data_IF_836445349064
#
_entry.id   IF_836445349064
#
_cell.length_a   1.000
_cell.length_b   1.000
_cell.length_c   1.000
_cell.angle_alpha   90.00
_cell.angle_beta   90.00
_cell.angle_gamma   90.00
#
_symmetry.space_group_name_H-M   'P 1'
#
loop_
_entity.id
_entity.type
_entity.pdbx_description
1 polymer ?
#
# COMPACT_ATOMS: atom_id res chain seq x y z
N UNK A 1 -26.95 -42.19 39.58
CA UNK A 1 -26.22 -41.42 39.80
C UNK A 1 -26.63 -40.48 38.74
N UNK A 2 -27.10 -39.31 39.07
CA UNK A 2 -28.26 -38.57 38.20
C UNK A 2 -26.96 -37.63 37.58
N UNK A 3 -26.64 -37.08 36.16
CA UNK A 3 -25.89 -35.65 36.07
C UNK A 3 -26.67 -34.82 35.98
N UNK A 4 -26.18 -34.07 37.35
CA UNK A 4 -26.12 -32.51 36.60
C UNK A 4 -25.83 -32.21 35.68
N UNK A 5 -26.63 -31.25 34.60
CA UNK A 5 -26.55 -30.67 33.34
C UNK A 5 -25.99 -29.23 33.85
N UNK A 6 -24.75 -28.76 33.85
CA UNK A 6 -24.54 -27.26 34.35
C UNK A 6 -25.20 -26.73 33.49
N UNK A 7 -26.07 -26.23 33.63
CA UNK A 7 -26.92 -25.10 32.50
C UNK A 7 -26.04 -23.50 32.27
N UNK A 8 -25.69 -23.53 31.12
CA UNK A 8 -24.18 -22.45 30.59
C UNK A 8 -25.36 -21.52 30.77
N UNK A 9 -24.97 -20.23 31.25
CA UNK A 9 -25.07 -18.49 31.34
C UNK A 9 -25.22 -18.10 30.02
N UNK A 10 -26.18 -17.70 29.55
CA UNK A 10 -26.52 -16.89 28.23
C UNK A 10 -25.35 -16.05 28.11
N UNK A 11 -24.41 -15.54 28.72
CA UNK A 11 -23.53 -14.26 29.00
C UNK A 11 -22.34 -15.15 28.67
N UNK A 12 -22.48 -16.29 29.13
CA UNK A 12 -20.77 -16.86 28.70
C UNK A 12 -20.69 -17.39 27.32
N UNK A 13 -22.43 -17.77 26.70
CA UNK A 13 -21.80 -18.43 25.62
C UNK A 13 -21.94 -16.97 24.69
N UNK A 14 -22.43 -15.81 25.00
CA UNK A 14 -22.24 -14.97 24.00
C UNK A 14 -20.77 -14.33 24.37
N UNK A 15 -19.97 -14.15 25.23
CA UNK A 15 -18.66 -14.13 25.29
C UNK A 15 -18.03 -15.19 24.44
N UNK A 16 -18.10 -16.30 24.57
CA UNK A 16 -17.04 -17.27 23.83
C UNK A 16 -17.55 -16.86 21.94
N UNK A 17 -18.86 -16.80 21.17
CA UNK A 17 -19.14 -16.30 20.25
C UNK A 17 -18.63 -15.61 19.64
N UNK A 18 -18.43 -13.84 20.73
CA UNK A 18 -17.57 -12.40 20.39
C UNK A 18 -16.04 -13.13 20.51
N UNK A 19 -15.65 -13.30 21.14
CA UNK A 19 -14.30 -14.34 20.75
C UNK A 19 -14.01 -14.96 20.49
N UNK A 20 -14.73 -15.75 19.61
CA UNK A 20 -14.52 -16.37 18.14
C UNK A 20 -14.61 -15.88 16.97
N UNK A 21 -15.47 -14.73 16.96
CA UNK A 21 -15.62 -13.78 15.65
C UNK A 21 -14.22 -13.15 15.67
N UNK A 22 -13.84 -12.98 17.30
CA UNK A 22 -12.71 -11.47 16.96
C UNK A 22 -11.38 -12.45 16.92
N UNK A 23 -10.89 -13.50 16.78
CA UNK A 23 -10.44 -14.24 16.18
C UNK A 23 -9.90 -14.50 15.01
N UNK A 24 -10.90 -13.91 13.78
CA UNK A 24 -10.65 -13.53 12.76
C UNK A 24 -9.60 -12.23 12.19
N UNK A 25 -10.04 -11.47 12.94
CA UNK A 25 -9.39 -9.86 13.58
C UNK A 25 -8.33 -9.80 14.16
N UNK A 26 -7.80 -10.92 15.31
CA UNK A 26 -6.87 -10.78 15.79
C UNK A 26 -5.79 -11.40 14.82
N UNK A 27 -6.37 -12.54 14.03
CA UNK A 27 -5.47 -13.05 13.14
C UNK A 27 -4.67 -12.30 11.74
N UNK A 28 -5.90 -11.76 11.44
CA UNK A 28 -5.50 -10.35 10.15
C UNK A 28 -4.61 -9.35 10.51
N UNK A 29 -4.68 -8.99 12.28
CA UNK A 29 -3.89 -7.77 12.72
C UNK A 29 -2.75 -8.58 13.14
N UNK A 30 -2.50 -9.75 13.31
CA UNK A 30 -0.58 -10.47 13.47
C UNK A 30 -0.17 -10.19 12.57
N UNK A 31 -0.77 -10.64 11.13
CA UNK A 31 -0.54 -10.84 9.93
C UNK A 31 0.37 -9.53 9.48
N UNK A 32 -0.62 -8.47 9.17
CA UNK A 32 -0.28 -6.85 9.30
C UNK A 32 0.51 -6.33 9.91
N UNK A 33 0.81 -6.96 11.35
CA UNK A 33 2.29 -6.55 12.18
C UNK A 33 3.28 -7.35 11.89
N UNK A 34 3.12 -8.20 11.77
CA UNK A 34 3.92 -9.28 10.81
C UNK A 34 4.90 -8.86 9.85
N UNK A 35 4.24 -8.30 8.47
CA UNK A 35 4.26 -7.69 7.46
C UNK A 35 5.32 -6.55 7.71
N UNK A 36 4.55 -5.58 8.44
CA UNK A 36 5.24 -3.96 9.32
C UNK A 36 6.22 -4.00 9.72
N UNK A 37 6.66 -5.49 10.75
CA UNK A 37 7.90 -5.62 11.38
C UNK A 37 9.34 -6.15 10.21
N UNK A 38 8.27 -7.20 9.41
CA UNK A 38 9.17 -7.20 8.27
C UNK A 38 9.43 -6.45 7.22
N UNK A 39 9.46 -5.27 7.37
CA UNK A 39 9.18 -3.91 6.11
C UNK A 39 8.34 -4.30 4.61
N UNK A 40 7.50 -5.55 4.64
CA UNK A 40 6.96 -5.80 4.04
C UNK A 40 5.94 -5.48 3.26
N UNK A 41 6.50 -4.50 2.15
CA UNK A 41 5.11 -3.28 1.95
C UNK A 41 5.65 -1.92 2.28
N UNK A 42 7.07 -1.36 2.97
CA UNK A 42 7.53 -0.57 2.82
C UNK A 42 6.90 0.63 1.55
N UNK A 43 6.33 1.98 1.79
CA UNK A 43 5.85 2.10 0.76
C UNK A 43 7.39 3.51 -0.03
N UNK A 44 7.73 2.82 -1.00
CA UNK A 44 8.69 3.55 -1.99
C UNK A 44 7.94 4.76 -2.40
N UNK A 45 7.51 5.56 -2.32
CA UNK A 45 6.66 6.63 -3.17
C UNK A 45 7.35 6.50 -4.41
N UNK A 46 6.42 6.18 -5.46
CA UNK A 46 6.73 6.35 -7.23
C UNK A 46 8.01 7.61 -7.35
N UNK A 47 7.33 8.42 -6.67
CA UNK A 47 7.54 10.07 -7.00
C UNK A 47 8.16 10.13 -5.64
N UNK A 48 9.71 10.87 -5.49
CA UNK A 48 10.07 12.10 -4.20
C UNK A 48 10.36 13.17 -5.25
N UNK A 49 9.98 14.32 -4.20
CA UNK A 49 9.94 15.82 -4.14
C UNK A 49 11.66 15.76 -4.01
N UNK A 50 12.03 16.68 -5.34
CA UNK A 50 13.09 17.42 -5.16
C UNK A 50 13.56 18.27 -4.12
N UNK A 51 14.42 18.69 -3.37
CA UNK A 51 15.02 19.64 -2.06
C UNK A 51 14.02 20.90 -2.80
N UNK A 52 13.53 21.27 -3.67
CA UNK A 52 13.69 23.20 -4.43
C UNK A 52 11.96 22.87 -4.06
N UNK A 53 11.23 21.41 -4.52
CA UNK A 53 9.53 21.02 -4.27
C UNK A 53 9.02 21.35 -5.54
N UNK A 54 9.97 22.01 -6.36
CA UNK A 54 9.09 22.02 -8.34
C UNK A 54 9.28 21.03 -8.65
N UNK A 55 9.97 20.24 -8.60
CA UNK A 55 9.95 18.92 -9.21
C UNK A 55 9.83 17.88 -8.52
N UNK A 56 9.22 16.88 -9.45
CA UNK A 56 9.20 15.17 -8.83
C UNK A 56 10.31 14.80 -9.45
N UNK A 57 10.55 13.37 -9.31
CA UNK A 57 11.78 12.76 -9.78
C UNK A 57 11.39 11.17 -9.40
N UNK A 58 11.39 10.27 -10.21
CA UNK A 58 11.22 9.03 -9.92
C UNK A 58 12.04 8.48 -9.07
N UNK A 59 11.76 7.44 -7.80
CA UNK A 59 13.01 6.72 -6.95
C UNK A 59 13.40 6.47 -7.45
N UNK A 60 14.83 6.30 -7.45
CA UNK A 60 15.61 5.32 -7.50
C UNK A 60 15.72 3.97 -6.50
N UNK A 61 15.04 3.79 -5.76
CA UNK A 61 14.91 2.83 -4.94
C UNK A 61 13.27 2.03 -5.02
N UNK A 62 12.86 3.06 -6.30
CA UNK A 62 11.21 1.86 -6.38
C UNK A 62 11.96 0.63 -6.96
N UNK A 63 12.54 0.64 -8.20
CA UNK A 63 12.82 -0.73 -8.85
C UNK A 63 13.34 -2.14 -7.60
N UNK A 64 13.70 -1.92 -6.46
CA UNK A 64 14.46 -2.77 -5.31
C UNK A 64 12.86 -3.68 -4.62
N UNK A 65 11.51 -2.79 -4.92
CA UNK A 65 10.38 -3.59 -4.77
C UNK A 65 10.06 -4.05 -5.45
N UNK A 66 10.23 -4.66 -6.96
CA UNK A 66 9.69 -5.41 -7.74
C UNK A 66 10.41 -6.43 -8.64
N UNK A 67 11.79 -6.13 -8.31
CA UNK A 67 13.37 -7.06 -8.18
C UNK A 67 13.52 -7.74 -7.21
N UNK A 68 13.51 -9.32 -7.43
CA UNK A 68 14.00 -9.99 -6.58
C UNK A 68 15.13 -10.47 -6.16
N UNK A 69 16.14 -10.02 -7.36
CA UNK A 69 17.22 -9.73 -7.48
C UNK A 69 17.98 -8.52 -7.90
N UNK A 70 18.16 -7.85 -6.60
CA UNK A 70 18.72 -6.64 -6.79
C UNK A 70 19.71 -6.44 -8.03
N UNK A 71 20.79 -7.17 -8.31
CA UNK A 71 21.28 -6.95 -9.11
C UNK A 71 21.01 -6.66 -10.88
N UNK A 72 20.11 -7.43 -10.96
CA UNK A 72 19.12 -7.37 -11.70
C UNK A 72 18.06 -5.94 -11.71
N UNK A 73 17.52 -5.16 -11.00
CA UNK A 73 16.87 -4.56 -10.81
C UNK A 73 17.76 -3.04 -11.58
N UNK A 74 17.26 -2.75 -12.93
CA UNK A 74 17.13 -1.87 -13.60
C UNK A 74 17.01 -0.68 -13.48
N UNK A 75 18.11 0.50 -12.60
CA UNK A 75 18.13 1.59 -12.69
C UNK A 75 17.84 2.09 -13.83
N UNK A 76 16.63 2.31 -14.40
CA UNK A 76 16.00 3.08 -15.62
C UNK A 76 16.26 4.30 -15.34
N UNK A 77 16.88 5.07 -16.62
CA UNK A 77 16.74 7.04 -16.71
C UNK A 77 15.94 7.84 -16.02
N UNK A 78 16.53 7.80 -15.15
CA UNK A 78 15.89 9.22 -14.21
C UNK A 78 15.08 10.58 -15.01
N UNK A 79 13.87 10.58 -14.89
CA UNK A 79 13.37 11.73 -15.55
C UNK A 79 12.94 12.62 -14.61
N UNK A 80 12.98 14.01 -14.45
CA UNK A 80 12.84 15.29 -13.77
C UNK A 80 11.45 15.66 -14.37
N UNK A 81 10.39 15.58 -13.60
CA UNK A 81 9.11 16.28 -14.31
C UNK A 81 8.58 17.39 -13.18
N UNK A 82 8.24 18.57 -13.82
CA UNK A 82 7.28 19.39 -12.84
C UNK A 82 6.26 19.12 -12.58
N UNK A 83 6.45 19.30 -11.15
CA UNK A 83 5.04 19.21 -10.22
C UNK A 83 4.26 19.88 -10.64
N UNK A 84 4.04 20.88 -11.54
CA UNK A 84 2.82 22.11 -11.60
C UNK A 84 2.84 21.70 -13.58
N UNK A 85 1.84 21.49 -14.15
CA UNK A 85 1.90 21.10 -15.68
C UNK A 85 2.33 22.63 -15.80
N UNK A 86 2.75 22.70 -17.42
CA UNK A 86 2.81 24.37 -17.16
C UNK A 86 1.36 24.43 -17.82
N UNK A 87 0.38 25.47 -17.99
CA UNK A 87 -1.06 25.49 -18.33
C UNK A 87 -0.39 26.05 -20.37
N UNK A 88 -0.55 25.27 -20.86
CA UNK A 88 -0.57 25.21 -22.38
C UNK A 88 -1.98 25.99 -22.93
N UNK A 89 -1.52 27.52 -23.00
CA UNK A 89 -2.53 28.44 -23.36
C UNK A 89 -3.04 27.56 -24.47
N UNK A 90 -4.87 27.52 -24.74
CA UNK A 90 -6.37 26.77 -25.35
C UNK A 90 -5.73 27.34 -27.12
N UNK A 91 -5.00 28.00 -27.56
CA UNK A 91 -3.96 28.49 -28.47
C UNK A 91 -3.74 27.71 -29.11
N UNK A 92 -3.17 26.77 -28.61
CA UNK A 92 -2.17 25.66 -29.14
C UNK A 92 -3.05 24.10 -29.31
N UNK A 93 -4.23 23.97 -29.19
CA UNK A 93 -4.77 22.89 -29.33
C UNK A 93 -5.46 22.58 -30.54
N UNK A 94 -5.39 23.99 -31.74
CA UNK A 94 -5.91 23.97 -32.79
C UNK A 94 -5.18 23.53 -34.70
N UNK A 95 -3.88 22.42 -33.94
CA UNK A 95 -2.89 22.55 -35.21
C UNK A 95 -2.41 20.94 -34.69
N UNK A 96 -3.38 20.82 -33.65
CA UNK A 96 -2.94 19.01 -33.51
C UNK A 96 -3.84 17.96 -34.98
N UNK A 97 -2.81 17.70 -35.67
CA UNK A 97 -3.56 16.80 -36.63
C UNK A 97 -3.92 15.87 -35.99
N UNK A 98 -5.38 15.34 -36.24
CA UNK A 98 -5.69 13.57 -35.99
C UNK A 98 -5.07 12.62 -36.28
N UNK A 99 -3.82 11.80 -35.67
CA UNK A 99 -3.61 11.13 -35.90
C UNK A 99 -4.55 10.08 -36.32
N UNK A 100 -4.38 9.61 -37.89
CA UNK A 100 -5.34 8.09 -38.21
C UNK A 100 -4.75 6.81 -37.68
#
# INVERSE_FOLDING_TARGET
>A
MKREEGKISTSRSIIYKILAMSLAFLLLFLVEISLRVLHVGEDYAVFMEDPTGQFKQLNPKVSEKYFLDQDNATQGFTEIFRKQKTKVPSVFLSWAPLQQ
#
